data_IF_922167202235
#
_entry.id   IF_922167202235
#
_cell.length_a   1.000
_cell.length_b   1.000
_cell.length_c   1.000
_cell.angle_alpha   90.00
_cell.angle_beta   90.00
_cell.angle_gamma   90.00
#
_symmetry.space_group_name_H-M   'P 1'
#
loop_
_entity.id
_entity.type
_entity.pdbx_description
1 polymer ?
#
# COMPACT_ATOMS: atom_id res chain seq x y z
N UNK A 1 0.20 -8.19 22.64
CA UNK A 1 -1.31 -9.20 22.68
C UNK A 1 -0.60 -10.33 23.35
N UNK A 2 -0.96 -11.05 24.44
CA UNK A 2 -1.07 -12.05 25.40
C UNK A 2 -1.69 -13.49 24.69
N UNK A 3 -0.86 -14.75 24.03
CA UNK A 3 -1.66 -15.53 23.41
C UNK A 3 -2.24 -16.50 25.05
N UNK A 4 -3.31 -16.91 24.39
CA UNK A 4 -3.73 -18.12 24.76
C UNK A 4 -3.72 -19.13 24.16
N UNK A 5 -4.17 -20.44 24.81
CA UNK A 5 -4.33 -21.05 24.02
C UNK A 5 -6.04 -22.22 24.13
N UNK A 6 -6.11 -22.89 22.97
CA UNK A 6 -7.28 -23.07 22.74
C UNK A 6 -7.43 -24.46 23.72
N UNK A 7 -8.37 -24.83 23.56
CA UNK A 7 -8.71 -26.43 24.49
C UNK A 7 -8.05 -27.75 23.84
N UNK A 8 -7.50 -27.63 22.69
CA UNK A 8 -6.78 -28.79 21.90
C UNK A 8 -5.04 -28.20 21.73
N UNK A 9 -5.03 -26.91 22.65
CA UNK A 9 -3.45 -26.41 23.09
C UNK A 9 -2.99 -25.83 21.51
N UNK A 10 -3.61 -25.34 21.13
CA UNK A 10 -2.81 -24.54 19.81
C UNK A 10 -3.07 -22.52 20.40
N UNK A 11 -2.10 -22.16 19.82
CA UNK A 11 -1.78 -20.77 20.18
C UNK A 11 -2.91 -20.10 19.99
N UNK A 12 -3.47 -19.00 20.58
CA UNK A 12 -4.51 -18.42 20.20
C UNK A 12 -4.51 -16.62 20.74
N UNK A 13 -4.29 -15.90 19.98
CA UNK A 13 -4.68 -14.03 19.90
C UNK A 13 -6.00 -13.69 19.99
N UNK A 14 -6.65 -12.97 20.75
CA UNK A 14 -7.30 -12.12 20.65
C UNK A 14 -6.89 -10.59 20.34
N UNK A 15 -7.46 -9.85 19.13
CA UNK A 15 -6.96 -8.84 18.32
C UNK A 15 -8.37 -8.22 18.05
N UNK A 16 -9.20 -6.98 18.36
CA UNK A 16 -10.18 -6.13 18.53
C UNK A 16 -11.40 -7.47 18.67
N UNK A 17 -12.08 -7.28 17.56
CA UNK A 17 -13.39 -8.54 17.69
C UNK A 17 -13.33 -9.93 17.40
N UNK A 18 -12.21 -9.99 16.80
CA UNK A 18 -11.95 -11.17 16.50
C UNK A 18 -10.48 -12.45 17.36
N UNK A 19 -10.39 -13.13 16.99
CA UNK A 19 -9.69 -14.46 17.42
C UNK A 19 -8.89 -15.09 16.60
N UNK A 20 -7.83 -14.83 16.38
CA UNK A 20 -6.95 -15.85 15.55
C UNK A 20 -5.68 -16.59 16.16
N UNK A 21 -5.94 -17.75 15.25
CA UNK A 21 -5.17 -19.40 15.88
C UNK A 21 -4.06 -19.18 15.09
N UNK A 22 -2.69 -19.63 15.99
CA UNK A 22 -1.77 -19.83 15.09
C UNK A 22 -1.76 -20.66 13.62
N UNK A 23 -1.22 -19.96 12.88
CA UNK A 23 -1.17 -20.58 11.76
C UNK A 23 0.34 -21.70 11.58
N UNK A 24 1.46 -20.59 11.15
CA UNK A 24 2.81 -20.72 10.77
C UNK A 24 3.89 -19.52 10.92
N UNK A 25 5.21 -20.52 11.54
CA UNK A 25 6.03 -19.29 10.89
C UNK A 25 6.21 -18.89 9.64
N UNK A 26 6.53 -17.69 9.60
CA UNK A 26 6.72 -16.85 8.47
C UNK A 26 8.06 -16.29 8.44
N UNK A 27 8.57 -16.08 7.26
CA UNK A 27 9.91 -14.92 6.88
C UNK A 27 11.24 -15.48 7.77
N UNK A 28 11.26 -16.49 7.61
CA UNK A 28 12.55 -17.33 7.72
C UNK A 28 12.31 -17.63 9.88
N UNK A 29 11.07 -18.03 10.26
CA UNK A 29 10.90 -17.99 11.51
C UNK A 29 11.13 -16.55 12.14
N UNK A 30 10.92 -15.35 12.05
CA UNK A 30 10.72 -14.37 12.38
C UNK A 30 9.55 -13.95 12.91
N UNK A 31 8.93 -14.10 12.45
CA UNK A 31 7.62 -13.78 12.40
C UNK A 31 6.29 -15.01 12.73
N UNK A 32 5.82 -14.87 13.45
CA UNK A 32 4.31 -15.63 13.58
C UNK A 32 3.00 -15.37 12.80
N UNK A 33 2.33 -16.34 11.90
CA UNK A 33 1.47 -15.61 10.97
C UNK A 33 0.34 -16.68 11.68
N UNK A 34 -0.99 -15.44 11.89
CA UNK A 34 -1.85 -15.96 12.42
C UNK A 34 -3.57 -16.37 11.68
N UNK A 35 -4.44 -17.09 11.37
CA UNK A 35 -5.54 -16.63 10.91
C UNK A 35 -6.41 -16.97 11.83
N UNK A 36 -8.06 -16.28 11.19
CA UNK A 36 -9.01 -16.28 11.99
C UNK A 36 -9.31 -17.88 12.57
N UNK A 37 -9.94 -17.57 13.55
CA UNK A 37 -10.24 -19.30 14.01
C UNK A 37 -11.77 -19.46 12.86
N UNK A 38 -12.55 -18.97 12.55
CA UNK A 38 -13.83 -18.61 11.61
C UNK A 38 -12.97 -18.95 10.31
N UNK A 39 -12.45 -19.63 10.16
CA UNK A 39 -11.55 -20.02 9.06
C UNK A 39 -12.59 -20.11 7.89
N UNK A 40 -13.62 -20.40 7.89
CA UNK A 40 -14.88 -20.78 6.56
C UNK A 40 -15.18 -19.84 6.39
N UNK A 41 -15.56 -18.42 7.32
CA UNK A 41 -15.98 -16.94 6.34
C UNK A 41 -15.24 -15.83 6.67
N UNK A 42 -13.88 -16.27 7.40
CA UNK A 42 -12.87 -14.88 7.97
C UNK A 42 -11.67 -15.11 7.56
N UNK A 43 -11.76 -14.63 5.99
CA UNK A 43 -10.16 -14.66 5.41
C UNK A 43 -9.05 -13.48 6.34
N UNK A 44 -9.49 -13.15 7.43
CA UNK A 44 -8.60 -12.27 7.77
C UNK A 44 -7.57 -12.86 8.54
N UNK A 45 -6.27 -12.33 8.20
CA UNK A 45 -5.17 -13.03 8.73
C UNK A 45 -4.20 -11.71 9.54
N UNK A 46 -3.22 -12.27 10.51
CA UNK A 46 -2.21 -11.16 11.30
C UNK A 46 -0.47 -11.71 11.11
N UNK A 47 0.59 -11.13 11.37
CA UNK A 47 1.57 -11.50 11.53
C UNK A 47 1.89 -10.53 12.99
N UNK A 48 2.54 -11.10 13.94
CA UNK A 48 3.36 -10.53 15.14
C UNK A 48 4.82 -11.13 15.04
N UNK A 49 5.55 -10.67 15.48
CA UNK A 49 6.84 -10.59 16.12
C UNK A 49 6.41 -11.70 16.52
N UNK A 50 8.01 -12.73 17.07
CA UNK A 50 8.37 -14.70 17.33
C UNK A 50 8.18 -14.03 18.78
N UNK A 51 8.84 -12.96 18.78
CA UNK A 51 9.39 -12.85 20.67
C UNK A 51 8.38 -12.35 21.62
N UNK A 52 7.45 -10.93 20.71
CA UNK A 52 7.08 -9.97 21.83
C UNK A 52 5.31 -10.26 21.69
N UNK A 53 4.88 -10.57 20.58
CA UNK A 53 4.33 -11.19 19.81
C UNK A 53 3.01 -9.32 19.36
N UNK A 54 3.87 -8.10 19.33
CA UNK A 54 3.84 -7.48 18.63
C UNK A 54 3.64 -7.40 17.51
N UNK A 55 2.03 -7.00 16.72
CA UNK A 55 1.93 -6.91 15.45
C UNK A 55 2.81 -5.85 14.84
N UNK A 56 3.55 -6.93 13.58
CA UNK A 56 4.48 -6.18 13.04
C UNK A 56 4.08 -5.21 11.81
N UNK A 57 4.54 -3.76 11.96
CA UNK A 57 3.91 -2.51 11.88
C UNK A 57 4.66 -2.95 10.06
N UNK A 58 4.00 -3.71 9.44
CA UNK A 58 4.55 -3.51 7.77
C UNK A 58 4.94 -4.13 7.18
N UNK A 59 4.97 -4.84 5.79
CA UNK A 59 4.05 -5.54 4.92
C UNK A 59 4.57 -7.04 4.29
N UNK A 60 3.86 -7.41 3.10
CA UNK A 60 2.72 -6.94 2.77
C UNK A 60 1.38 -8.26 2.41
N UNK A 61 0.54 -7.39 2.21
CA UNK A 61 -0.88 -7.69 2.02
C UNK A 61 -1.98 -8.99 2.31
N UNK A 62 -2.61 -8.37 2.62
CA UNK A 62 -4.20 -9.42 3.04
C UNK A 62 -5.37 -8.91 2.53
N UNK A 63 -5.27 -9.34 1.33
CA UNK A 63 -7.15 -9.22 1.12
C UNK A 63 -8.01 -9.28 1.67
N UNK A 64 -8.81 -8.66 1.37
CA UNK A 64 -10.51 -8.89 2.20
C UNK A 64 -11.38 -8.82 0.90
N UNK A 65 -12.81 -9.33 1.27
CA UNK A 65 -13.41 -9.57 -0.42
C UNK A 65 -14.13 -8.27 -0.35
N UNK A 66 -14.26 -7.01 0.81
CA UNK A 66 -15.08 -5.95 0.78
C UNK A 66 -14.86 -4.80 1.75
N UNK A 67 -13.46 -5.19 2.28
CA UNK A 67 -12.69 -3.72 2.96
C UNK A 67 -11.32 -3.44 2.65
N UNK A 68 -11.63 -2.26 2.09
CA UNK A 68 -10.34 -1.83 1.38
C UNK A 68 -9.26 -1.28 2.46
N UNK A 69 -8.20 -2.56 2.79
CA UNK A 69 -6.59 -2.61 3.87
C UNK A 69 -6.27 -1.50 3.14
N UNK A 70 -6.45 -0.26 3.32
CA UNK A 70 -5.78 0.95 2.74
C UNK A 70 -4.70 1.10 4.23
N UNK A 71 -3.08 0.91 3.80
CA UNK A 71 -2.37 1.50 5.01
C UNK A 71 -2.10 2.67 3.62
N UNK A 72 -1.60 3.81 4.65
CA UNK A 72 -1.12 4.90 3.86
C UNK A 72 0.52 4.93 3.52
N UNK A 73 0.55 4.76 2.37
CA UNK A 73 2.19 4.69 2.13
C UNK A 73 2.78 6.26 2.11
N UNK A 74 3.13 6.61 3.37
CA UNK A 74 3.81 7.85 3.65
C UNK A 74 5.02 7.64 2.18
N UNK A 75 5.04 8.88 1.37
CA UNK A 75 6.19 8.98 0.37
C UNK A 75 7.08 10.01 0.76
N UNK A 76 7.22 9.49 2.02
CA UNK A 76 8.12 10.80 2.38
C UNK A 76 9.50 9.79 2.48
N UNK A 77 10.32 9.83 1.15
CA UNK A 77 11.59 9.00 0.76
C UNK A 77 12.34 9.12 1.69
N UNK A 78 12.16 9.75 3.14
CA UNK A 78 13.66 9.86 3.93
C UNK A 78 14.02 9.24 5.39
N UNK A 79 12.66 8.70 5.99
CA UNK A 79 13.15 7.54 6.79
C UNK A 79 12.98 6.25 6.42
N UNK A 80 13.72 5.42 7.11
CA UNK A 80 13.74 4.18 6.72
C UNK A 80 12.98 3.40 7.71
N UNK A 81 11.90 4.46 8.15
CA UNK A 81 10.36 3.59 9.19
C UNK A 81 9.33 3.78 8.19
N UNK A 82 8.80 2.69 7.92
CA UNK A 82 7.63 2.88 7.42
C UNK A 82 6.74 2.26 8.32
N UNK A 83 6.20 3.36 8.88
CA UNK A 83 4.95 3.91 9.24
C UNK A 83 3.73 3.46 8.45
N UNK A 84 3.49 2.52 8.63
CA UNK A 84 2.07 1.82 8.54
C UNK A 84 0.90 2.62 9.45
N UNK A 85 0.27 3.48 9.09
CA UNK A 85 -1.05 3.98 9.87
C UNK A 85 -1.93 3.46 9.32
N UNK A 86 -2.89 2.58 10.16
CA UNK A 86 -4.40 2.04 10.01
C UNK A 86 -5.14 3.12 9.89
N UNK A 87 -6.21 3.18 8.37
CA UNK A 87 -7.16 3.66 8.27
C UNK A 87 -8.70 3.38 8.56
N UNK A 88 -9.32 3.95 9.79
CA UNK A 88 -10.16 3.02 10.14
C UNK A 88 -11.41 3.57 9.68
N UNK A 89 -11.33 3.98 8.58
CA UNK A 89 -13.04 4.29 7.86
C UNK A 89 -12.71 4.63 6.52
N UNK A 90 -13.86 4.33 5.34
CA UNK A 90 -13.75 4.25 4.26
C UNK A 90 -13.42 5.48 3.89
N UNK A 91 -14.05 7.13 4.21
CA UNK A 91 -14.32 8.06 3.97
C UNK A 91 -12.96 8.90 3.89
N UNK A 92 -11.67 8.44 4.91
CA UNK A 92 -10.49 8.58 5.20
C UNK A 92 -9.66 8.15 3.92
N UNK A 93 -9.79 7.06 3.33
CA UNK A 93 -9.28 6.46 2.20
C UNK A 93 -9.43 7.45 1.13
N UNK A 94 -11.36 7.31 1.03
CA UNK A 94 -11.32 7.92 -0.22
C UNK A 94 -10.62 9.45 -0.41
N UNK A 95 -10.57 10.01 0.54
CA UNK A 95 -10.05 11.37 0.95
C UNK A 95 -8.47 11.76 0.69
N UNK A 96 -7.81 10.85 1.41
CA UNK A 96 -6.53 10.16 0.96
C UNK A 96 -6.79 10.20 -0.78
N UNK A 97 -7.23 8.99 -1.12
CA UNK A 97 -7.39 8.94 -2.46
C UNK A 97 -7.18 10.44 -3.49
N UNK A 98 -8.44 10.59 -3.34
CA UNK A 98 -8.94 12.17 -3.87
C UNK A 98 -7.43 13.12 -3.51
N UNK A 99 -7.06 13.34 -2.23
CA UNK A 99 -5.68 14.39 -2.30
C UNK A 99 -4.52 13.87 -3.43
N UNK A 100 -4.22 12.15 -3.04
CA UNK A 100 -3.21 11.87 -4.58
C UNK A 100 -3.72 12.47 -5.96
N UNK A 101 -4.65 12.03 -5.92
CA UNK A 101 -4.77 12.34 -7.69
C UNK A 101 -5.09 13.88 -7.52
N UNK A 102 -5.17 15.10 -6.91
CA UNK A 102 -5.01 16.59 -7.00
C UNK A 102 -3.77 16.86 -6.64
N UNK A 103 -2.90 16.21 -6.28
CA UNK A 103 -1.49 16.50 -6.35
C UNK A 103 -0.81 15.67 -7.57
N UNK A 104 -0.89 14.65 -7.96
CA UNK A 104 -0.91 14.44 -9.24
C UNK A 104 -0.97 15.17 -10.61
N UNK A 105 -2.41 15.73 -10.31
CA UNK A 105 -3.00 16.60 -11.71
C UNK A 105 -2.00 18.04 -11.48
N UNK A 106 -1.94 18.29 -9.97
CA UNK A 106 -1.16 19.79 -10.35
C UNK A 106 0.17 19.41 -10.82
N UNK A 107 0.81 18.45 -10.73
CA UNK A 107 2.12 17.73 -10.90
C UNK A 107 2.32 17.83 -12.85
N UNK A 108 1.29 17.23 -13.44
CA UNK A 108 1.07 17.08 -14.78
C UNK A 108 0.87 18.30 -15.05
N UNK A 109 0.01 19.27 -14.81
CA UNK A 109 -0.30 20.49 -15.42
C UNK A 109 0.88 21.38 -15.28
N UNK A 110 1.71 21.08 -14.17
CA UNK A 110 3.05 21.88 -14.09
C UNK A 110 4.16 21.43 -15.14
N UNK A 111 4.06 20.31 -15.20
CA UNK A 111 5.11 19.36 -16.32
C UNK A 111 4.81 19.52 -17.95
N UNK A 112 3.31 20.12 -17.90
CA UNK A 112 3.00 20.24 -19.17
C UNK A 112 3.02 22.00 -19.85
N UNK A 113 2.74 22.63 -18.82
CA UNK A 113 3.57 23.44 -18.73
C UNK A 113 4.62 24.07 -19.08
N UNK A 114 5.66 23.35 -18.43
CA UNK A 114 7.27 23.43 -18.79
C UNK A 114 7.69 22.69 -20.44
N UNK A 115 6.69 21.70 -20.57
CA UNK A 115 6.81 21.23 -21.56
C UNK A 115 6.24 21.99 -22.89
N UNK A 116 5.27 23.00 -22.66
CA UNK A 116 4.45 23.22 -23.99
C UNK A 116 4.22 24.74 -23.59
N UNK A 117 4.91 25.56 -22.50
CA UNK A 117 5.33 26.75 -22.82
C UNK A 117 5.41 27.54 -24.08
N UNK A 118 5.21 28.65 -24.26
CA UNK A 118 5.04 29.29 -25.70
C UNK A 118 7.16 28.88 -26.46
N UNK A 119 7.37 29.58 -25.61
CA UNK A 119 9.17 29.32 -25.55
C UNK A 119 9.22 27.70 -26.14
N UNK A 120 9.05 26.71 -25.39
CA UNK A 120 9.60 25.70 -26.23
C UNK A 120 8.25 24.58 -26.60
N UNK A 121 7.38 25.38 -27.02
CA UNK A 121 6.42 24.83 -28.50
C UNK A 121 6.81 25.21 -29.53
N UNK A 122 7.44 25.97 -29.65
CA UNK A 122 8.06 26.65 -31.24
C UNK A 122 9.43 26.08 -31.38
N UNK A 123 10.05 25.32 -30.29
CA UNK A 123 11.45 24.65 -30.82
C UNK A 123 10.85 23.22 -31.14
N UNK A 124 10.00 22.32 -29.91
CA UNK A 124 9.29 21.35 -30.62
C UNK A 124 8.57 21.46 -31.90
N UNK A 125 7.89 22.61 -32.66
CA UNK A 125 6.78 22.41 -33.89
C UNK A 125 7.60 22.58 -35.11
N UNK A 126 9.34 23.13 -34.71
CA UNK A 126 10.35 23.35 -35.83
C UNK A 126 11.09 22.50 -35.94
N UNK A 127 11.33 21.43 -34.74
CA UNK A 127 11.68 20.24 -34.65
C UNK A 127 11.13 19.26 -35.43
N UNK A 128 9.82 19.03 -35.17
CA UNK A 128 8.97 18.36 -35.98
C UNK A 128 9.21 18.39 -37.94
N UNK A 129 8.96 19.89 -37.89
CA UNK A 129 8.87 20.17 -39.27
C UNK A 129 10.48 20.07 -40.10
N UNK A 130 11.21 19.71 -39.11
CA UNK A 130 12.58 19.14 -40.11
C UNK A 130 12.50 17.79 -40.28
N UNK A 131 11.68 17.11 -39.40
CA UNK A 131 12.13 15.81 -39.56
C UNK A 131 10.75 15.14 -40.56
N UNK A 132 9.71 15.85 -40.76
CA UNK A 132 8.94 15.82 -41.47
C UNK A 132 9.35 15.66 -43.47
N UNK A 133 10.09 16.88 -43.18
CA UNK A 133 10.95 17.27 -44.63
C UNK A 133 12.36 16.25 -44.81
N UNK A 134 12.62 15.51 -44.07
CA UNK A 134 13.54 14.02 -43.80
C UNK A 134 12.91 12.96 -44.89
N UNK A 135 11.27 13.04 -44.37
CA UNK A 135 10.79 11.56 -44.82
C UNK A 135 10.16 11.97 -46.45
N UNK A 136 10.29 12.74 -46.79
CA UNK A 136 9.58 13.24 -47.99
C UNK A 136 10.97 12.71 -49.18
N UNK A 137 12.05 13.54 -48.82
CA UNK A 137 13.58 13.30 -49.69
C UNK A 137 13.98 11.95 -49.87
N UNK A 138 13.27 10.66 -49.00
CA UNK A 138 13.95 9.51 -49.52
C UNK A 138 13.05 8.54 -49.97
#
# INVERSE_FOLDING_TARGET
IEPTHSKTGKELIKHNRYTFVFDKLVKNRTLKAWGCELSHDCKARIRTDLNNNEETKCPPTIHSDNMVNAYEINFDYQSNEYNCQFIPDEQTIVDNYVYVLDNYQIHVDQKMREIFDEENAVEILEGIKILSNFDEKL
#
